data_IF_219357504611
#
_entry.id   IF_219357504611
#
_cell.length_a   1.000
_cell.length_b   1.000
_cell.length_c   1.000
_cell.angle_alpha   90.00
_cell.angle_beta   90.00
_cell.angle_gamma   90.00
#
_symmetry.space_group_name_H-M   'P 1'
#
loop_
_entity.id
_entity.type
_entity.pdbx_description
1 polymer ?
#
# COMPACT_ATOMS: atom_id res chain seq x y z
N UNK A 1 43.79 3.47 10.45
CA UNK A 1 45.03 2.52 10.06
C UNK A 1 44.60 1.60 11.59
N UNK A 2 45.13 0.24 11.49
CA UNK A 2 45.15 -0.25 13.21
C UNK A 2 46.49 -0.99 13.04
N UNK A 3 47.44 -0.92 14.17
CA UNK A 3 48.28 -1.23 14.80
C UNK A 3 48.05 -2.25 16.05
N UNK A 4 48.87 -3.10 16.45
CA UNK A 4 49.09 -3.88 17.12
C UNK A 4 49.93 -3.27 18.43
N UNK A 5 49.44 -3.14 20.07
CA UNK A 5 50.78 -2.72 20.80
C UNK A 5 51.04 -4.22 21.11
N UNK A 6 51.94 -4.45 22.67
CA UNK A 6 51.92 -5.11 23.56
C UNK A 6 51.64 -4.63 25.13
N UNK A 7 51.42 -5.30 26.07
CA UNK A 7 51.69 -5.10 27.19
C UNK A 7 51.90 -6.66 28.26
N UNK A 8 53.17 -6.50 29.02
CA UNK A 8 53.05 -7.42 30.16
C UNK A 8 52.05 -7.29 31.15
N UNK A 9 51.64 -8.78 30.92
CA UNK A 9 50.46 -8.43 32.59
C UNK A 9 51.49 -9.00 33.86
N UNK A 10 50.23 -8.46 35.00
CA UNK A 10 51.63 -9.15 35.92
C UNK A 10 52.31 -10.01 36.72
N UNK A 11 51.50 -11.13 35.68
CA UNK A 11 52.80 -12.77 35.59
C UNK A 11 53.73 -12.38 34.73
N UNK A 12 53.98 -11.38 34.18
CA UNK A 12 55.20 -11.29 32.88
C UNK A 12 54.82 -11.45 31.44
N UNK A 13 53.82 -12.62 31.41
CA UNK A 13 53.27 -12.68 29.73
C UNK A 13 53.09 -11.71 29.33
N UNK A 14 53.35 -11.62 27.69
CA UNK A 14 53.27 -10.64 26.70
C UNK A 14 51.36 -10.91 26.45
N UNK A 15 50.81 -9.73 25.97
CA UNK A 15 49.83 -9.96 26.15
C UNK A 15 49.63 -8.71 24.80
N UNK A 16 48.76 -8.90 23.48
CA UNK A 16 48.93 -8.68 22.42
C UNK A 16 47.46 -7.65 22.44
N UNK A 17 47.35 -6.20 22.11
CA UNK A 17 45.82 -5.49 21.86
C UNK A 17 46.25 -4.67 20.36
N UNK A 18 44.93 -4.86 20.03
CA UNK A 18 44.70 -3.70 18.73
C UNK A 18 44.12 -2.67 19.20
N UNK A 19 44.70 -1.76 18.03
CA UNK A 19 44.09 -0.17 18.12
C UNK A 19 43.61 0.00 16.81
N UNK A 20 42.76 0.34 16.86
CA UNK A 20 41.82 0.82 15.54
C UNK A 20 41.47 2.09 15.51
N UNK A 21 41.44 2.68 14.20
CA UNK A 21 40.69 4.41 14.34
C UNK A 21 39.87 4.59 12.96
N UNK A 22 38.59 3.99 13.15
CA UNK A 22 37.59 3.93 12.05
C UNK A 22 37.09 5.75 12.55
N UNK A 23 36.36 6.40 11.36
CA UNK A 23 35.94 7.29 11.36
C UNK A 23 35.90 8.15 12.69
N UNK A 24 37.23 8.81 12.92
CA UNK A 24 37.44 9.40 14.58
C UNK A 24 37.55 8.67 15.47
N UNK A 25 36.65 7.68 15.54
CA UNK A 25 36.56 6.81 16.77
C UNK A 25 37.46 5.68 17.33
N UNK A 26 38.35 5.74 18.05
CA UNK A 26 38.92 4.71 19.02
C UNK A 26 39.12 3.41 18.99
N UNK A 27 39.14 2.29 19.05
CA UNK A 27 38.92 1.18 19.73
C UNK A 27 39.93 0.22 20.01
N UNK A 28 39.88 -0.18 21.64
CA UNK A 28 41.04 -1.23 21.47
C UNK A 28 40.19 -2.40 21.99
N UNK A 29 40.76 -3.45 21.35
CA UNK A 29 40.84 -4.62 21.48
C UNK A 29 41.66 -6.02 22.58
N UNK A 30 41.68 -6.15 23.00
CA UNK A 30 42.54 -7.82 23.36
C UNK A 30 42.68 -8.78 22.29
N UNK A 31 43.86 -9.05 21.60
CA UNK A 31 43.52 -10.12 20.50
C UNK A 31 44.24 -11.15 20.87
N UNK A 32 44.71 -11.58 22.00
CA UNK A 32 45.41 -12.79 22.83
C UNK A 32 47.15 -12.65 23.03
N UNK A 33 47.83 -13.82 23.14
CA UNK A 33 49.14 -14.11 23.80
C UNK A 33 49.49 -14.28 22.68
N UNK A 34 49.56 -15.50 21.88
CA UNK A 34 50.74 -14.74 20.45
C UNK A 34 49.88 -13.86 19.45
N UNK A 35 51.39 -13.88 18.64
CA UNK A 35 51.37 -12.57 17.98
C UNK A 35 50.40 -12.83 16.67
N UNK A 36 50.77 -13.95 16.20
CA UNK A 36 50.17 -14.54 15.07
C UNK A 36 48.74 -14.37 14.88
N UNK A 37 48.45 -14.75 15.82
CA UNK A 37 46.52 -14.90 16.60
C UNK A 37 46.19 -13.60 16.02
N UNK A 38 47.25 -12.61 17.22
CA UNK A 38 46.76 -11.19 17.45
C UNK A 38 46.63 -10.88 16.01
N UNK A 39 47.67 -10.62 15.25
CA UNK A 39 47.82 -9.88 13.66
C UNK A 39 46.28 -10.56 12.75
N UNK A 40 45.90 -12.24 12.88
CA UNK A 40 44.83 -12.41 12.38
C UNK A 40 43.48 -12.46 12.77
N UNK A 41 43.07 -11.94 14.29
CA UNK A 41 41.78 -11.26 14.96
C UNK A 41 42.23 -10.24 14.74
N UNK A 42 43.14 -8.78 14.31
CA UNK A 42 42.96 -7.99 14.29
C UNK A 42 42.47 -7.87 12.49
N UNK A 43 42.81 -8.16 11.66
CA UNK A 43 42.60 -8.47 10.15
C UNK A 43 40.92 -8.05 10.06
N UNK A 44 40.43 -9.55 11.00
CA UNK A 44 39.03 -10.23 10.89
C UNK A 44 38.50 -8.74 11.29
N UNK A 45 38.47 -8.38 12.65
CA UNK A 45 37.88 -7.32 12.94
C UNK A 45 38.13 -5.71 12.53
N UNK A 46 39.36 -5.41 11.28
CA UNK A 46 39.44 -4.64 10.79
C UNK A 46 38.25 -4.46 9.45
N UNK A 47 38.51 -6.04 8.51
CA UNK A 47 37.23 -6.66 7.62
C UNK A 47 35.46 -6.14 8.25
N UNK A 48 35.85 -6.60 9.64
CA UNK A 48 34.04 -6.74 9.74
C UNK A 48 33.60 -5.28 10.51
N UNK A 49 34.55 -4.45 10.83
CA UNK A 49 34.12 -3.11 11.05
C UNK A 49 33.68 -2.09 9.51
N UNK A 50 34.78 -2.56 8.52
CA UNK A 50 34.96 -2.22 6.86
C UNK A 50 33.08 -2.48 6.77
N UNK A 51 32.97 -3.35 6.70
CA UNK A 51 31.78 -4.28 6.04
C UNK A 51 30.80 -3.10 6.88
N UNK A 52 30.58 -3.41 8.14
CA UNK A 52 29.59 -2.43 9.10
C UNK A 52 29.17 -1.34 8.79
N UNK A 53 30.74 -0.26 8.25
CA UNK A 53 30.39 0.75 8.20
C UNK A 53 29.69 0.91 6.81
N UNK A 54 30.48 0.72 5.62
CA UNK A 54 29.68 0.08 4.30
C UNK A 54 28.57 0.00 4.16
N UNK A 55 28.03 -0.58 5.03
CA UNK A 55 26.35 -1.77 5.51
C UNK A 55 25.49 -0.39 5.69
N UNK A 56 26.26 0.54 6.83
CA UNK A 56 25.57 1.32 7.07
C UNK A 56 25.69 2.77 6.62
N UNK A 57 26.45 3.01 5.58
CA UNK A 57 26.63 4.13 4.01
C UNK A 57 25.07 3.84 3.42
N UNK A 58 25.26 2.29 3.38
CA UNK A 58 24.50 1.69 2.31
C UNK A 58 23.26 2.06 2.68
N UNK A 59 22.73 1.58 3.99
CA UNK A 59 21.19 2.22 5.06
C UNK A 59 20.84 3.09 4.85
N UNK A 60 21.87 4.05 5.27
CA UNK A 60 21.82 5.77 5.01
C UNK A 60 21.09 6.32 3.65
N UNK A 61 21.45 5.88 2.64
CA UNK A 61 21.96 6.12 1.32
C UNK A 61 20.53 6.02 0.68
N UNK A 62 20.17 4.94 1.07
CA UNK A 62 18.34 4.94 0.22
C UNK A 62 17.11 6.25 0.63
N UNK A 63 16.88 6.30 -0.45
CA UNK A 63 15.68 7.89 -0.89
C UNK A 63 14.10 6.75 -0.53
N UNK A 64 13.33 7.62 -0.16
CA UNK A 64 12.14 7.41 -0.08
C UNK A 64 12.03 6.69 -1.48
N UNK A 65 12.39 7.39 -2.38
CA UNK A 65 11.66 6.76 -3.84
C UNK A 65 11.55 5.39 -4.30
N UNK A 66 13.51 5.04 -3.75
CA UNK A 66 14.26 3.67 -4.13
C UNK A 66 12.69 2.89 -3.77
N UNK A 67 13.20 3.33 -2.18
CA UNK A 67 12.15 2.19 -1.67
C UNK A 67 11.04 2.41 -2.21
N UNK A 68 10.13 2.96 -1.85
CA UNK A 68 8.65 3.08 -3.18
C UNK A 68 8.78 2.04 -3.79
N UNK A 69 9.59 2.44 -4.99
CA UNK A 69 9.37 1.43 -5.96
C UNK A 69 9.39 -0.12 -5.54
N UNK A 70 11.02 -0.61 -4.16
CA UNK A 70 10.57 -1.94 -4.13
C UNK A 70 9.30 -2.54 -3.62
N UNK A 71 9.11 -1.47 -2.40
CA UNK A 71 7.92 -1.81 -1.77
C UNK A 71 6.57 -2.63 -2.86
N UNK A 72 6.22 -1.53 -3.99
CA UNK A 72 5.69 -1.91 -4.82
C UNK A 72 6.00 -3.16 -5.67
N UNK A 73 7.18 -3.60 -5.85
CA UNK A 73 7.39 -4.85 -6.48
C UNK A 73 7.06 -5.90 -5.75
N UNK A 74 7.60 -5.84 -4.14
CA UNK A 74 7.12 -6.92 -3.43
C UNK A 74 5.60 -7.56 -3.12
N UNK A 75 4.89 -6.10 -3.40
CA UNK A 75 3.07 -5.94 -2.99
C UNK A 75 2.46 -6.72 -4.28
N UNK A 76 3.54 -6.47 -5.55
CA UNK A 76 3.04 -7.16 -6.74
C UNK A 76 3.02 -8.29 -6.88
N UNK A 77 4.00 -8.86 -6.14
CA UNK A 77 4.59 -10.53 -6.19
C UNK A 77 4.06 -10.87 -4.95
N UNK A 78 4.04 -10.86 -4.26
CA UNK A 78 2.22 -11.31 -3.39
C UNK A 78 1.07 -11.32 -4.02
N UNK A 79 0.83 -11.19 -5.29
CA UNK A 79 -0.36 -11.04 -5.74
C UNK A 79 -1.38 -9.81 -5.38
N UNK A 80 -1.25 -9.00 -4.96
CA UNK A 80 -2.13 -7.64 -4.89
C UNK A 80 -2.47 -7.29 -5.95
N UNK A 81 -4.14 -7.25 -5.60
CA UNK A 81 -4.52 -6.93 -6.92
C UNK A 81 -3.90 -5.34 -7.92
N UNK A 82 -3.85 -5.59 -8.83
CA UNK A 82 -3.63 -4.17 -9.48
C UNK A 82 -4.67 -2.81 -9.22
N UNK A 83 -5.78 -2.75 -9.22
CA UNK A 83 -6.05 -1.98 -8.67
C UNK A 83 -5.98 -1.43 -7.22
N UNK A 84 -5.56 -2.16 -6.23
CA UNK A 84 -4.76 -2.08 -4.97
C UNK A 84 -3.59 -1.29 -4.83
N UNK A 85 -2.52 -1.87 -5.83
CA UNK A 85 -1.35 -1.36 -6.07
C UNK A 85 -1.46 0.27 -6.31
N UNK A 86 -2.45 0.03 -7.52
CA UNK A 86 -2.87 1.59 -8.32
C UNK A 86 -3.23 2.50 -7.20
N UNK A 87 -3.88 2.64 -5.89
CA UNK A 87 -4.41 2.78 -4.63
C UNK A 87 -2.78 3.33 -3.65
N UNK A 88 -2.68 2.32 -3.54
CA UNK A 88 -0.97 2.07 -2.60
C UNK A 88 0.27 3.15 -3.43
N UNK A 89 0.43 3.32 -4.92
CA UNK A 89 1.24 3.74 -5.31
C UNK A 89 1.01 5.42 -5.80
N UNK A 90 -0.24 5.97 -5.27
CA UNK A 90 -0.89 7.39 -5.08
C UNK A 90 -1.16 7.82 -3.72
N UNK A 91 -0.92 6.86 -2.89
CA UNK A 91 -0.63 7.37 -1.58
C UNK A 91 1.00 7.38 -1.39
N UNK A 92 1.28 6.90 -2.06
CA UNK A 92 3.24 6.67 -1.43
C UNK A 92 3.56 8.02 -2.62
N UNK A 93 3.23 8.12 -3.73
CA UNK A 93 3.59 9.48 -4.59
C UNK A 93 3.19 10.80 -3.31
N UNK A 94 1.82 10.82 -2.85
CA UNK A 94 1.42 12.57 -2.27
C UNK A 94 2.36 12.31 -1.07
N UNK A 95 2.89 11.19 -0.09
CA UNK A 95 3.79 11.21 0.89
C UNK A 95 4.94 11.70 -0.02
N UNK A 96 5.73 11.48 -1.02
CA UNK A 96 6.87 11.57 -1.71
C UNK A 96 7.00 13.44 -1.91
N UNK A 97 5.42 13.69 -2.62
CA UNK A 97 6.08 14.77 -3.02
C UNK A 97 5.16 15.96 -1.99
N UNK A 98 5.42 15.40 -0.70
CA UNK A 98 5.41 15.99 0.69
C UNK A 98 6.79 16.11 1.23
N UNK A 99 7.33 15.15 1.06
CA UNK A 99 9.21 14.88 1.67
C UNK A 99 9.77 15.82 0.44
N UNK A 100 9.58 15.75 -0.87
CA UNK A 100 10.32 16.38 -1.30
C UNK A 100 10.25 18.05 -1.54
N UNK A 101 9.21 18.66 -1.00
CA UNK A 101 8.76 19.89 -1.08
C UNK A 101 9.47 20.19 0.63
N UNK A 102 9.61 19.55 1.46
CA UNK A 102 10.61 19.81 2.69
C UNK A 102 11.90 19.19 2.93
N UNK A 103 12.31 19.13 1.30
CA UNK A 103 14.19 18.68 1.03
C UNK A 103 14.32 17.33 1.56
N UNK A 104 13.54 16.26 2.13
CA UNK A 104 13.94 15.09 2.69
C UNK A 104 13.69 14.20 2.03
N UNK A 105 14.91 13.71 1.34
CA UNK A 105 14.88 12.97 0.44
C UNK A 105 14.89 11.20 0.74
N UNK A 106 15.89 11.65 1.78
CA UNK A 106 16.09 10.05 2.67
C UNK A 106 15.56 9.74 3.59
N UNK A 107 15.54 8.10 3.95
CA UNK A 107 14.52 7.35 4.64
C UNK A 107 15.57 7.51 6.53
N UNK A 108 16.63 7.70 6.36
CA UNK A 108 16.85 8.06 7.78
C UNK A 108 16.50 9.55 7.96
N UNK A 109 16.44 10.44 7.20
CA UNK A 109 15.56 12.09 7.46
C UNK A 109 14.25 11.99 8.00
N UNK A 110 13.41 10.82 7.87
CA UNK A 110 12.42 10.94 8.02
C UNK A 110 11.88 10.85 9.66
N UNK A 111 11.57 11.75 9.91
CA UNK A 111 11.56 11.76 11.58
C UNK A 111 9.68 11.47 12.24
N UNK A 112 9.33 11.14 13.07
CA UNK A 112 8.09 11.47 13.51
C UNK A 112 7.64 12.56 13.62
N UNK A 113 8.41 13.89 13.81
CA UNK A 113 7.66 15.36 13.38
C UNK A 113 7.64 15.17 11.93
N UNK A 114 7.72 14.99 11.03
CA UNK A 114 7.71 14.71 9.15
C UNK A 114 6.24 13.59 9.23
N UNK A 115 6.25 13.02 9.89
CA UNK A 115 4.74 12.14 10.29
C UNK A 115 3.80 12.95 10.70
N UNK A 116 3.94 13.40 11.42
CA UNK A 116 2.69 14.46 11.92
C UNK A 116 2.42 15.89 11.21
N UNK A 117 3.50 16.13 10.71
CA UNK A 117 3.06 17.67 9.75
C UNK A 117 2.90 17.09 8.33
N UNK A 118 2.78 15.68 7.82
CA UNK A 118 2.35 15.38 6.69
C UNK A 118 0.29 15.24 6.91
N UNK A 119 0.63 14.43 8.18
CA UNK A 119 -1.12 14.08 8.53
C UNK A 119 -1.69 15.97 8.88
N UNK A 120 -1.37 16.78 9.31
CA UNK A 120 -2.00 18.13 9.23
C UNK A 120 -2.10 19.03 7.90
N UNK A 121 -1.01 18.60 7.31
CA UNK A 121 -0.72 18.94 5.61
C UNK A 121 -2.32 18.52 5.11
N UNK A 122 -2.17 16.88 5.45
CA UNK A 122 -3.27 15.84 4.63
C UNK A 122 -4.70 16.29 4.68
N UNK A 123 -4.89 16.94 6.40
CA UNK A 123 -6.28 17.49 6.98
C UNK A 123 -6.54 18.61 6.54
N UNK A 124 -5.38 19.10 6.24
CA UNK A 124 -6.04 20.67 5.35
C UNK A 124 -6.21 20.90 3.99
N UNK A 125 -5.37 19.75 3.32
CA UNK A 125 -6.38 19.76 2.15
C UNK A 125 -7.40 19.31 1.44
N UNK A 126 -7.95 20.15 0.89
CA UNK A 126 -9.28 20.16 0.03
C UNK A 126 -9.04 19.58 -1.57
N UNK A 127 -10.81 18.58 -1.14
CA UNK A 127 -10.59 17.98 -2.37
C UNK A 127 -11.01 19.07 -3.53
N UNK A 128 -9.97 19.21 -4.94
CA UNK A 128 -10.73 20.04 -5.49
C UNK A 128 -11.10 19.12 -6.53
N UNK A 129 -12.65 18.98 -6.74
CA UNK A 129 -13.66 17.95 -7.61
C UNK A 129 -13.75 19.12 -9.11
N UNK A 130 -12.47 18.46 -9.72
CA UNK A 130 -12.73 19.14 -11.13
C UNK A 130 -13.88 19.36 -12.24
N UNK A 131 -15.04 18.63 -11.43
CA UNK A 131 -16.34 18.51 -11.84
C UNK A 131 -17.87 19.84 -11.46
N UNK A 132 -17.16 20.43 -10.53
CA UNK A 132 -17.89 21.18 -9.71
C UNK A 132 -17.18 22.93 -10.11
N UNK A 133 -16.67 22.93 -11.38
CA UNK A 133 -15.98 24.56 -11.16
C UNK A 133 -16.35 25.92 -11.41
N UNK A 134 -18.18 25.50 -11.12
CA UNK A 134 -18.93 26.68 -11.49
C UNK A 134 -19.87 27.40 -10.52
N UNK A 135 -19.97 26.50 -9.40
CA UNK A 135 -20.95 27.17 -8.03
C UNK A 135 -20.78 27.27 -6.84
N UNK A 136 -19.59 26.26 -6.09
CA UNK A 136 -19.70 26.27 -5.09
C UNK A 136 -18.23 26.24 -4.81
N UNK A 137 -17.69 27.27 -3.66
CA UNK A 137 -16.48 27.60 -2.72
C UNK A 137 -16.46 26.37 -1.73
N UNK A 138 -17.29 25.09 -1.69
CA UNK A 138 -17.54 23.90 -0.90
C UNK A 138 -16.19 22.92 -1.35
N UNK A 139 -15.33 23.25 -1.14
CA UNK A 139 -14.38 21.91 -1.07
C UNK A 139 -14.13 21.25 0.38
N UNK A 140 -14.45 19.96 0.03
CA UNK A 140 -14.90 19.50 0.94
C UNK A 140 -13.17 18.65 2.05
N UNK A 141 -13.19 18.52 3.23
CA UNK A 141 -11.70 18.15 3.58
C UNK A 141 -12.05 16.47 3.36
N UNK A 142 -10.83 16.19 3.48
CA UNK A 142 -10.75 14.27 3.69
C UNK A 142 -11.39 14.20 4.79
N UNK A 143 -12.01 12.90 4.48
CA UNK A 143 -13.01 12.18 5.56
C UNK A 143 -11.86 11.45 6.10
N UNK A 144 -12.14 11.51 7.61
CA UNK A 144 -11.13 10.73 8.76
C UNK A 144 -11.36 8.65 8.03
N UNK A 145 -12.39 8.55 7.46
CA UNK A 145 -11.47 7.23 6.64
C UNK A 145 -10.81 7.05 5.57
N UNK A 146 -10.65 8.12 4.85
CA UNK A 146 -9.78 8.23 4.00
C UNK A 146 -8.06 8.65 4.51
N UNK A 147 -8.09 9.48 5.46
CA UNK A 147 -6.86 9.91 5.91
C UNK A 147 -6.62 8.49 7.10
N UNK A 148 -7.18 7.32 7.35
CA UNK A 148 -6.79 5.89 7.90
C UNK A 148 -6.41 5.26 6.81
N UNK A 149 -6.90 5.26 5.71
CA UNK A 149 -6.40 4.94 4.67
C UNK A 149 -4.98 4.66 4.37
N UNK A 150 -4.55 6.40 4.61
CA UNK A 150 -3.17 6.83 3.88
C UNK A 150 -2.24 6.37 5.20
N UNK A 151 -2.65 6.64 6.83
CA UNK A 151 -2.15 6.15 7.77
C UNK A 151 -1.64 5.17 7.51
N UNK A 152 -2.58 3.40 7.53
CA UNK A 152 -2.49 2.48 7.01
C UNK A 152 -1.65 2.39 5.93
N UNK A 153 -1.43 2.67 4.83
CA UNK A 153 -0.46 2.27 4.05
C UNK A 153 0.62 2.95 3.95
N UNK A 154 0.93 3.97 4.71
CA UNK A 154 2.19 4.17 4.73
C UNK A 154 2.47 3.80 5.90
N UNK A 155 1.95 3.17 7.19
CA UNK A 155 2.55 2.16 8.39
C UNK A 155 3.11 0.58 7.52
N UNK A 156 2.22 0.32 6.80
CA UNK A 156 2.88 -0.59 6.14
C UNK A 156 4.50 -0.28 5.13
N UNK A 157 4.32 0.11 4.63
CA UNK A 157 5.35 0.89 3.92
C UNK A 157 6.78 0.70 4.76
N UNK A 158 6.53 1.68 6.04
CA UNK A 158 7.69 2.04 6.79
C UNK A 158 8.10 0.61 7.45
N UNK A 159 7.24 -0.41 7.66
CA UNK A 159 7.41 -1.86 8.07
C UNK A 159 7.98 -2.45 7.55
N UNK A 160 7.78 -2.10 6.12
CA UNK A 160 8.62 -3.00 4.99
C UNK A 160 10.07 -2.08 4.83
N UNK A 161 10.02 -1.36 4.69
CA UNK A 161 11.51 -0.51 5.23
C UNK A 161 12.22 -1.16 6.41
N UNK A 162 11.66 -1.58 7.60
CA UNK A 162 12.37 -1.99 8.58
C UNK A 162 12.64 -3.54 8.49
N UNK A 163 11.77 -4.16 7.66
CA UNK A 163 12.04 -5.77 7.46
C UNK A 163 13.23 -5.66 6.50
N UNK A 164 13.70 -4.75 5.39
CA UNK A 164 14.48 -4.98 4.42
C UNK A 164 16.21 -3.57 5.22
N UNK A 165 15.81 -3.39 6.77
CA UNK A 165 16.70 -3.30 7.62
C UNK A 165 17.50 -2.23 7.46
N UNK A 166 16.35 -0.72 6.23
CA UNK A 166 17.24 0.68 5.99
C UNK A 166 16.46 1.35 6.79
N UNK A 167 15.77 1.16 7.98
CA UNK A 167 15.23 2.09 9.23
C UNK A 167 15.49 1.30 10.36
N UNK A 168 15.45 1.48 11.57
CA UNK A 168 14.95 0.80 12.89
C UNK A 168 13.88 0.95 13.78
N UNK A 169 13.24 2.38 13.07
CA UNK A 169 11.35 2.72 13.65
C UNK A 169 10.56 2.96 12.91
N UNK A 170 9.66 2.81 12.71
CA UNK A 170 8.09 3.43 11.98
C UNK A 170 8.56 4.56 12.34
N UNK A 171 8.02 5.76 11.55
CA UNK A 171 8.06 7.21 12.32
C UNK A 171 6.79 7.49 12.26
N UNK A 172 5.68 6.32 11.48
CA UNK A 172 4.14 6.46 12.05
C UNK A 172 3.57 5.81 13.05
N UNK A 173 4.85 4.89 13.70
CA UNK A 173 4.28 4.05 14.40
C UNK A 173 3.44 4.46 15.48
N UNK A 174 3.27 5.91 16.20
CA UNK A 174 2.59 6.55 17.28
C UNK A 174 1.57 7.79 17.11
N UNK A 175 1.31 7.80 15.42
CA UNK A 175 -0.15 8.10 14.88
C UNK A 175 -0.93 7.37 14.89
N UNK A 176 -2.10 7.96 15.56
CA UNK A 176 -3.28 7.15 15.88
C UNK A 176 -4.65 7.10 14.91
N UNK A 177 -5.21 6.48 14.42
CA UNK A 177 -6.04 6.86 13.62
C UNK A 177 -7.17 7.57 14.42
N UNK A 178 -8.07 8.50 12.97
CA UNK A 178 -9.04 8.93 13.44
C UNK A 178 -10.62 8.46 13.46
N UNK A 179 -10.77 9.04 14.64
CA UNK A 179 -12.19 8.52 14.93
C UNK A 179 -13.05 8.76 13.95
N UNK A 180 -13.95 7.64 13.44
CA UNK A 180 -14.74 7.70 12.22
C UNK A 180 -15.91 7.31 12.77
N UNK A 181 -16.90 8.61 12.91
CA UNK A 181 -18.34 8.26 13.16
C UNK A 181 -19.29 7.27 12.09
N UNK A 182 -19.49 6.29 12.83
CA UNK A 182 -20.49 5.95 12.12
C UNK A 182 -21.44 6.51 11.12
N UNK A 183 -21.89 6.43 10.30
CA UNK A 183 -23.19 7.09 9.50
C UNK A 183 -23.84 5.96 9.70
N UNK A 184 -24.48 6.04 10.41
CA UNK A 184 -25.58 5.33 10.64
C UNK A 184 -26.25 3.80 9.45
N UNK A 185 -27.47 4.10 9.20
CA UNK A 185 -28.32 3.12 8.50
C UNK A 185 -27.92 2.99 6.91
N UNK A 186 -27.84 1.89 6.17
CA UNK A 186 -27.25 1.95 4.95
C UNK A 186 -28.63 2.60 4.50
N UNK A 187 -28.73 3.41 3.48
CA UNK A 187 -29.55 3.84 2.27
C UNK A 187 -30.04 2.63 1.89
N UNK A 188 -31.83 2.24 2.07
CA UNK A 188 -32.64 1.37 0.91
C UNK A 188 -33.69 1.96 0.44
N UNK A 189 -33.42 1.96 -0.87
CA UNK A 189 -34.12 2.55 -1.66
C UNK A 189 -35.69 1.45 -1.16
N UNK A 190 -37.09 2.36 -1.18
CA UNK A 190 -38.24 2.24 -1.05
C UNK A 190 -38.74 1.76 -2.21
N UNK A 191 -39.78 1.08 -2.50
CA UNK A 191 -40.45 0.27 -3.66
C UNK A 191 -40.49 1.42 -4.61
N UNK A 192 -41.02 2.62 -4.38
CA UNK A 192 -41.84 3.54 -5.12
C UNK A 192 -40.31 3.78 -5.78
N UNK A 193 -39.24 4.97 -5.46
CA UNK A 193 -37.67 4.77 -5.78
C UNK A 193 -37.02 3.58 -6.78
N UNK A 194 -37.26 2.27 -6.45
CA UNK A 194 -36.97 1.58 -7.51
C UNK A 194 -37.87 1.70 -8.60
N UNK A 195 -39.28 1.23 -8.43
CA UNK A 195 -39.96 1.61 -9.88
C UNK A 195 -39.62 2.87 -10.63
N UNK A 196 -38.92 3.97 -10.27
CA UNK A 196 -38.98 5.28 -11.06
C UNK A 196 -37.47 5.15 -11.54
N UNK A 197 -36.65 4.66 -10.96
CA UNK A 197 -35.01 4.02 -10.69
C UNK A 197 -35.37 3.38 -12.32
N UNK A 198 -35.91 2.48 -12.15
CA UNK A 198 -36.23 1.30 -13.12
C UNK A 198 -37.03 2.21 -14.61
N UNK A 199 -37.99 3.03 -14.48
CA UNK A 199 -38.29 3.66 -15.23
C UNK A 199 -37.98 4.56 -15.92
N UNK A 200 -36.64 4.96 -15.77
CA UNK A 200 -35.50 5.82 -15.55
C UNK A 200 -34.39 4.76 -16.41
N UNK A 201 -34.28 3.97 -16.03
CA UNK A 201 -33.17 2.85 -16.52
C UNK A 201 -32.85 3.01 -18.29
N UNK A 202 -33.52 2.46 -19.22
CA UNK A 202 -33.32 2.68 -20.81
C UNK A 202 -32.39 1.89 -20.94
N UNK A 203 -31.60 1.97 -21.63
CA UNK A 203 -31.02 1.05 -21.89
C UNK A 203 -30.27 -0.10 -21.32
N UNK A 204 -30.50 0.58 -19.73
CA UNK A 204 -29.31 -0.54 -18.90
C UNK A 204 -30.37 -0.99 -17.76
N UNK A 205 -31.90 -1.37 -17.97
CA UNK A 205 -33.17 -1.37 -17.78
C UNK A 205 -32.40 -2.96 -17.26
N UNK A 206 -32.16 -3.73 -18.22
CA UNK A 206 -31.87 -5.42 -18.35
C UNK A 206 -31.11 -6.01 -16.97
N UNK A 207 -29.79 -5.01 -17.24
CA UNK A 207 -28.90 -4.81 -16.32
C UNK A 207 -29.05 -4.72 -14.68
N UNK A 208 -29.94 -3.07 -14.64
CA UNK A 208 -30.23 -3.49 -13.22
C UNK A 208 -31.26 -4.35 -12.85
N UNK A 209 -32.40 -4.85 -13.69
CA UNK A 209 -32.74 -5.76 -13.41
C UNK A 209 -32.58 -6.86 -12.19
N UNK A 210 -31.19 -7.13 -13.34
CA UNK A 210 -30.31 -8.25 -13.09
C UNK A 210 -29.68 -7.77 -11.47
N UNK A 211 -29.18 -6.73 -11.49
CA UNK A 211 -28.74 -6.73 -10.24
C UNK A 211 -29.63 -6.78 -9.26
N UNK A 212 -30.78 -5.92 -9.28
CA UNK A 212 -32.02 -6.24 -8.22
C UNK A 212 -32.32 -7.69 -7.85
N UNK A 213 -32.53 -8.47 -8.84
CA UNK A 213 -33.18 -9.74 -8.16
C UNK A 213 -31.60 -10.68 -8.26
N UNK A 214 -30.76 -10.36 -8.14
CA UNK A 214 -29.79 -11.53 -7.98
C UNK A 214 -28.60 -11.06 -6.80
N UNK A 215 -28.23 -9.83 -7.07
CA UNK A 215 -27.56 -9.17 -5.53
C UNK A 215 -26.23 -9.39 -6.08
N UNK A 216 -26.10 -9.76 -7.67
CA UNK A 216 -24.29 -10.04 -7.72
C UNK A 216 -24.39 -8.52 -7.94
N UNK A 217 -22.64 -8.84 -8.09
CA UNK A 217 -21.59 -7.23 -7.71
C UNK A 217 -21.71 -6.53 -9.49
N UNK A 218 -21.95 -5.80 -9.44
CA UNK A 218 -22.10 -5.00 -10.88
C UNK A 218 -20.77 -4.88 -12.03
N UNK A 219 -19.71 -5.63 -11.00
CA UNK A 219 -18.15 -5.60 -11.77
C UNK A 219 -18.27 -6.91 -12.30
N UNK A 220 -19.04 -7.99 -11.76
CA UNK A 220 -18.95 -9.49 -11.88
C UNK A 220 -20.20 -9.54 -13.39
N UNK A 221 -21.45 -8.53 -12.58
CA UNK A 221 -22.26 -8.57 -14.02
C UNK A 221 -22.32 -8.14 -15.11
N UNK A 222 -21.18 -7.50 -15.26
CA UNK A 222 -20.49 -7.03 -16.54
C UNK A 222 -19.58 -8.21 -17.31
N UNK A 223 -19.13 -9.31 -16.88
CA UNK A 223 -18.70 -10.14 -16.88
C UNK A 223 -19.65 -11.85 -18.04
N UNK A 224 -20.64 -11.09 -17.20
CA UNK A 224 -21.44 -12.20 -17.62
C UNK A 224 -21.75 -12.61 -19.15
N UNK A 225 -21.55 -14.07 -19.56
CA UNK A 225 -21.61 -14.63 -20.65
C UNK A 225 -22.95 -15.28 -20.96
N UNK A 226 -23.75 -15.71 -21.92
CA UNK A 226 -24.33 -17.05 -22.33
C UNK A 226 -23.91 -18.91 -21.39
N UNK A 227 -22.57 -18.61 -21.41
CA UNK A 227 -22.48 -20.02 -20.57
C UNK A 227 -22.53 -20.31 -19.35
N UNK A 228 -22.13 -19.02 -18.67
CA UNK A 228 -22.17 -18.69 -17.38
C UNK A 228 -23.68 -18.84 -16.65
N UNK A 229 -24.72 -19.08 -17.55
CA UNK A 229 -26.22 -19.55 -16.91
C UNK A 229 -26.55 -21.44 -17.38
N UNK A 230 -26.94 -22.02 -16.31
CA UNK A 230 -27.56 -23.35 -16.45
C UNK A 230 -29.10 -23.38 -16.61
N UNK A 231 -30.14 -22.10 -16.68
CA UNK A 231 -31.49 -21.93 -16.50
C UNK A 231 -31.73 -22.19 -15.43
N UNK A 232 -31.05 -22.25 -14.14
CA UNK A 232 -31.86 -22.00 -12.65
C UNK A 232 -30.83 -21.52 -12.02
N UNK A 233 -29.30 -21.21 -12.11
CA UNK A 233 -28.43 -20.73 -11.58
C UNK A 233 -27.58 -19.72 -13.03
N UNK A 234 -26.68 -18.93 -12.14
CA UNK A 234 -25.50 -18.00 -12.68
C UNK A 234 -24.34 -18.47 -11.76
N UNK A 235 -23.81 -19.31 -12.45
CA UNK A 235 -22.02 -19.65 -12.38
C UNK A 235 -21.17 -18.53 -12.35
N UNK A 236 -20.74 -17.76 -11.85
CA UNK A 236 -19.57 -16.75 -12.03
C UNK A 236 -18.39 -16.90 -10.74
N UNK A 237 -17.29 -16.25 -11.40
CA UNK A 237 -15.84 -16.39 -10.44
C UNK A 237 -15.94 -15.00 -10.19
N UNK A 238 -15.96 -14.30 -9.09
CA UNK A 238 -16.03 -13.09 -8.25
C UNK A 238 -14.57 -12.56 -8.56
N UNK A 239 -15.19 -11.47 -9.02
CA UNK A 239 -13.31 -10.68 -9.56
C UNK A 239 -12.63 -10.55 -8.20
N UNK A 240 -13.40 -10.14 -6.97
CA UNK A 240 -12.72 -9.84 -5.84
C UNK A 240 -12.01 -10.79 -5.34
N UNK A 241 -12.62 -11.76 -4.71
CA UNK A 241 -12.38 -13.42 -3.72
C UNK A 241 -11.75 -14.19 -4.66
N UNK A 242 -12.22 -14.39 -6.28
CA UNK A 242 -11.81 -15.64 -6.87
C UNK A 242 -12.68 -16.85 -6.87
N UNK A 243 -13.42 -16.77 -5.83
CA UNK A 243 -14.37 -17.68 -5.26
C UNK A 243 -15.30 -17.90 -6.87
N UNK A 244 -15.51 -19.30 -7.02
CA UNK A 244 -17.25 -19.28 -7.69
C UNK A 244 -18.09 -18.86 -7.22
N UNK A 245 -19.13 -18.09 -7.51
CA UNK A 245 -20.18 -17.64 -7.13
C UNK A 245 -21.93 -18.52 -7.53
N UNK A 246 -22.50 -19.37 -7.09
CA UNK A 246 -23.95 -19.84 -7.65
C UNK A 246 -24.73 -19.06 -7.08
N UNK A 247 -25.46 -18.39 -8.04
CA UNK A 247 -26.99 -17.38 -7.58
C UNK A 247 -27.81 -18.05 -8.27
N UNK A 248 -28.96 -18.57 -7.38
CA UNK A 248 -30.30 -18.73 -8.17
C UNK A 248 -31.21 -17.05 -8.77
N UNK A 249 -31.01 -17.95 -10.27
CA UNK A 249 -32.14 -16.83 -11.22
C UNK A 249 -33.41 -17.28 -11.43
N UNK A 250 -34.67 -15.92 -10.85
CA UNK A 250 -35.49 -16.42 -11.16
C UNK A 250 -35.68 -16.28 -12.50
N UNK A 251 -37.14 -16.90 -13.26
CA UNK A 251 -37.47 -17.30 -14.33
C UNK A 251 -37.75 -15.79 -14.51
N UNK A 252 -38.56 -15.24 -14.52
CA UNK A 252 -38.91 -14.04 -14.58
C UNK A 252 -37.25 -12.80 -15.53
N UNK A 253 -36.29 -13.05 -14.63
CA UNK A 253 -35.34 -12.64 -15.06
C UNK A 253 -34.52 -13.20 -16.01
N UNK A 254 -34.69 -14.23 -16.16
CA UNK A 254 -34.27 -15.16 -17.46
C UNK A 254 -34.96 -14.55 -18.37
N UNK A 255 -36.31 -14.47 -18.76
CA UNK A 255 -37.19 -13.96 -19.74
C UNK A 255 -36.65 -12.74 -20.02
N UNK A 256 -36.65 -11.72 -19.17
CA UNK A 256 -35.85 -10.37 -19.60
C UNK A 256 -34.49 -10.50 -20.53
N UNK A 257 -34.00 -11.46 -19.84
CA UNK A 257 -32.53 -11.57 -20.41
C UNK A 257 -31.90 -12.32 -21.57
N UNK A 258 -33.30 -13.14 -21.90
CA UNK A 258 -33.63 -13.83 -23.19
C UNK A 258 -32.68 -13.43 -24.23
N UNK A 259 -33.34 -11.70 -24.59
CA UNK A 259 -33.00 -11.01 -26.03
C UNK A 259 -31.21 -11.28 -26.09
N UNK A 260 -30.20 -11.41 -25.22
CA UNK A 260 -29.38 -10.97 -24.69
C UNK A 260 -28.03 -12.44 -25.11
N UNK A 261 -29.17 -13.56 -24.43
CA UNK A 261 -28.29 -14.75 -24.33
C UNK A 261 -28.40 -15.36 -25.92
N UNK A 262 -27.88 -15.28 -27.29
CA UNK A 262 -27.40 -14.72 -28.01
C UNK A 262 -26.04 -14.12 -28.59
N UNK A 263 -25.70 -13.06 -27.74
CA UNK A 263 -24.66 -12.09 -27.49
C UNK A 263 -23.51 -12.76 -27.64
N UNK A 264 -21.94 -12.28 -27.42
CA UNK A 264 -20.37 -12.86 -27.13
C UNK A 264 -21.01 -12.69 -25.46
N UNK A 265 -20.78 -11.73 -25.14
CA UNK A 265 -21.42 -11.04 -23.57
C UNK A 265 -22.80 -10.60 -23.29
N UNK A 266 -23.33 -10.66 -22.33
CA UNK A 266 -25.09 -10.11 -21.65
C UNK A 266 -24.90 -8.55 -21.73
N UNK A 267 -23.55 -7.91 -21.57
CA UNK A 267 -23.92 -6.54 -21.17
C UNK A 267 -22.63 -6.32 -21.87
N UNK A 268 -22.66 -4.63 -22.63
CA UNK A 268 -21.22 -4.42 -23.46
C UNK A 268 -20.02 -4.12 -22.29
N UNK A 269 -19.02 -4.39 -22.84
CA UNK A 269 -18.08 -4.12 -21.92
C UNK A 269 -17.92 -2.48 -21.93
N UNK A 270 -18.32 -1.84 -20.65
CA UNK A 270 -18.12 -0.70 -20.56
C UNK A 270 -16.01 0.11 -20.70
N UNK A 271 -16.41 0.48 -22.05
CA UNK A 271 -14.64 0.70 -22.22
C UNK A 271 -13.29 1.18 -21.55
N UNK A 272 -13.94 1.78 -20.06
CA UNK A 272 -13.27 2.25 -19.20
C UNK A 272 -13.75 2.24 -17.75
N UNK A 273 -13.02 1.96 -16.89
CA UNK A 273 -13.98 2.66 -15.70
C UNK A 273 -14.45 3.80 -15.64
N UNK A 274 -14.35 4.90 -16.33
CA UNK A 274 -15.05 5.82 -16.15
C UNK A 274 -16.27 6.03 -16.50
N UNK A 275 -16.62 5.44 -17.71
CA UNK A 275 -17.96 4.72 -17.79
C UNK A 275 -18.68 4.01 -16.94
N UNK A 276 -17.45 2.80 -16.08
CA UNK A 276 -18.34 2.20 -15.51
C UNK A 276 -19.15 2.89 -13.76
N UNK A 277 -18.22 3.92 -13.55
CA UNK A 277 -18.92 4.50 -12.45
C UNK A 277 -19.88 5.94 -12.63
N UNK A 278 -19.65 6.10 -14.30
CA UNK A 278 -20.74 7.14 -14.13
C UNK A 278 -22.28 7.00 -14.93
N UNK A 279 -22.45 4.90 -15.43
CA UNK A 279 -23.68 4.16 -15.05
C UNK A 279 -24.67 3.90 -13.82
N UNK A 280 -23.87 4.00 -12.54
CA UNK A 280 -23.78 3.92 -11.45
C UNK A 280 -24.52 5.38 -10.46
N UNK A 281 -24.15 6.67 -11.12
CA UNK A 281 -24.89 7.31 -10.36
C UNK A 281 -26.09 7.92 -11.37
#
# INVERSE_FOLDING_TARGET
MATIFTRRDKSGNLRFYGNLSLDGKRIRKYLGTSKRVAQQTLSELEYSLRFEVADEENRNNVTFHQASISFLRDIELKGISSGHIYVIKGKLKAFNSFLIKGKIPLLSEISVSSAHNYIINRTKKRLHNKYNSAKDDYCPKLKSVTLNKDIQIIKRFFNYCIDMEWMDRNPFRSVKPFKVKSNGQRYHFTPDQLELIMAQAGRFYDFYYLLLHTGIRCTDAYKLKPEHFDGKYIKVQMNKTGDFLHVPIPEHVLDVLQPRMGLCTLFAPLKSDRQRRNCVK
#
